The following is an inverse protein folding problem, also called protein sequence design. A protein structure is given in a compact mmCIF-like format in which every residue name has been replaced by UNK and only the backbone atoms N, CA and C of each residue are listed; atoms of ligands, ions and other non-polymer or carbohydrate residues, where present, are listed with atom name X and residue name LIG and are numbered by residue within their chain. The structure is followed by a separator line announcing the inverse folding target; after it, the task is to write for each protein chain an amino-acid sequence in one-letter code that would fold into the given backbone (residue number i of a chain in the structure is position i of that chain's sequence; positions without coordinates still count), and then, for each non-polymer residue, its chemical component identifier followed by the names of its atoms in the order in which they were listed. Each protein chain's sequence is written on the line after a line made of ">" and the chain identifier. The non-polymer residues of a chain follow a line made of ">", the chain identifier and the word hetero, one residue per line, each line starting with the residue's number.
data_IF_025662993014
#
_entry.id   IF_025662993014
#
_cell.length_a   1.000
_cell.length_b   1.000
_cell.length_c   1.000
_cell.angle_alpha   90.00
_cell.angle_beta   90.00
_cell.angle_gamma   90.00
#
_symmetry.space_group_name_H-M   'P 1'
#
loop_
_entity.id
_entity.type
_entity.pdbx_description
1 polymer ?
#
# COMPACT_ATOMS: atom_id res chain seq x y z
N UNK A 1 6.40 -0.98 20.28
CA UNK A 1 6.83 -1.77 18.67
C UNK A 1 7.57 -1.19 17.81
N UNK A 2 8.68 -0.26 17.85
CA UNK A 2 9.49 -0.25 17.20
C UNK A 2 10.82 -0.45 17.33
N UNK A 3 11.11 -0.46 18.38
CA UNK A 3 12.32 -1.11 19.54
C UNK A 3 12.06 -2.71 19.53
N UNK A 4 10.86 -3.47 19.24
CA UNK A 4 10.72 -4.69 18.71
C UNK A 4 11.15 -5.03 17.37
N UNK A 5 10.64 -3.57 16.72
CA UNK A 5 11.16 -4.41 15.05
C UNK A 5 12.62 -4.05 14.99
N UNK A 6 13.46 -3.21 15.89
CA UNK A 6 14.72 -2.81 15.47
C UNK A 6 15.64 -4.17 16.29
N UNK A 7 15.01 -5.07 17.39
CA UNK A 7 15.82 -6.27 18.03
C UNK A 7 15.69 -7.04 17.45
N UNK A 8 14.49 -7.29 16.45
CA UNK A 8 14.45 -8.23 15.63
C UNK A 8 14.80 -8.17 14.52
N UNK A 9 15.39 -7.02 13.59
CA UNK A 9 16.22 -6.81 12.71
C UNK A 9 17.65 -7.21 12.71
N UNK A 10 18.07 -6.61 14.02
CA UNK A 10 19.27 -7.58 14.63
C UNK A 10 19.35 -8.36 15.04
N UNK A 11 18.47 -9.30 15.09
CA UNK A 11 18.16 -11.28 15.28
C UNK A 11 18.71 -11.73 13.36
N UNK A 12 17.67 -10.55 12.31
CA UNK A 12 18.28 -11.28 11.20
C UNK A 12 19.46 -11.12 11.09
N UNK A 13 19.90 -9.91 11.02
CA UNK A 13 21.80 -9.30 10.75
C UNK A 13 22.69 -10.35 11.09
N UNK A 14 22.29 -11.32 12.51
CA UNK A 14 23.37 -12.02 13.44
C UNK A 14 23.49 -13.65 12.54
N UNK A 15 22.39 -13.76 12.24
CA UNK A 15 21.85 -15.18 11.90
C UNK A 15 22.11 -15.76 10.52
N UNK A 16 23.03 -16.36 10.19
CA UNK A 16 23.32 -17.01 8.87
C UNK A 16 22.59 -18.06 8.24
N UNK A 17 21.77 -18.80 9.31
CA UNK A 17 20.59 -19.21 9.05
C UNK A 17 19.29 -18.64 8.09
N UNK A 18 18.74 -19.16 6.64
CA UNK A 18 18.10 -18.37 5.74
C UNK A 18 16.87 -18.39 6.51
N UNK A 19 16.00 -19.18 7.17
CA UNK A 19 15.17 -19.68 8.06
C UNK A 19 14.69 -18.60 9.40
N UNK A 20 16.03 -18.67 9.72
CA UNK A 20 15.54 -17.82 10.97
C UNK A 20 16.05 -16.57 10.61
N UNK A 21 16.70 -15.76 9.71
CA UNK A 21 16.42 -14.73 8.87
C UNK A 21 15.28 -14.70 8.51
N UNK A 22 14.46 -15.44 7.85
CA UNK A 22 13.21 -14.98 7.38
C UNK A 22 12.32 -15.07 8.12
N UNK A 23 12.11 -15.25 9.52
CA UNK A 23 10.99 -15.52 10.66
C UNK A 23 11.10 -13.92 11.20
N UNK A 24 12.67 -13.39 11.16
CA UNK A 24 12.64 -12.70 12.16
C UNK A 24 12.77 -11.41 11.06
N UNK A 25 12.54 -11.17 10.29
CA UNK A 25 12.58 -10.04 9.21
C UNK A 25 11.12 -9.81 9.22
N UNK A 26 9.87 -10.99 8.80
CA UNK A 26 8.97 -11.10 8.80
C UNK A 26 8.54 -10.52 9.80
N UNK A 27 8.38 -11.40 11.40
CA UNK A 27 7.87 -10.66 12.70
C UNK A 27 8.18 -9.19 12.87
N UNK A 28 9.78 -8.48 12.14
CA UNK A 28 9.92 -7.19 12.54
C UNK A 28 8.84 -6.47 11.67
N UNK A 29 8.83 -6.95 10.48
CA UNK A 29 7.73 -5.92 9.02
C UNK A 29 5.86 -6.47 10.39
N UNK A 30 5.89 -7.22 10.71
CA UNK A 30 4.81 -7.02 11.34
C UNK A 30 4.27 -6.19 12.74
N UNK A 31 5.47 -6.41 13.44
CA UNK A 31 5.58 -4.82 14.22
C UNK A 31 5.48 -3.22 13.70
N UNK A 32 6.24 -3.40 12.44
CA UNK A 32 6.21 -1.63 11.80
C UNK A 32 5.17 -1.59 11.04
N UNK A 33 4.26 -2.48 10.77
CA UNK A 33 3.11 -2.23 10.19
C UNK A 33 2.12 -1.08 11.05
N UNK A 34 2.18 -1.57 12.20
CA UNK A 34 1.35 -1.15 13.33
C UNK A 34 2.07 0.44 14.40
N UNK A 35 2.77 1.28 13.27
CA UNK A 35 3.29 2.14 13.07
C UNK A 35 1.98 3.58 12.63
N UNK A 36 1.56 2.82 11.69
CA UNK A 36 0.19 3.49 10.58
C UNK A 36 -0.62 3.87 11.71
N UNK A 37 -1.43 3.04 12.07
CA UNK A 37 -2.83 3.60 13.33
C UNK A 37 -2.29 3.69 14.82
N UNK A 38 -1.13 3.51 14.85
CA UNK A 38 -0.71 4.56 16.00
C UNK A 38 -0.52 5.67 16.14
N UNK A 39 0.05 6.10 14.65
CA UNK A 39 0.88 7.79 14.61
C UNK A 39 -0.50 8.42 14.13
N UNK A 40 -1.31 7.84 13.49
CA UNK A 40 -2.58 8.31 12.91
C UNK A 40 -3.55 8.62 14.67
N UNK A 41 -3.72 8.02 15.17
CA UNK A 41 -4.11 8.29 16.89
C UNK A 41 -3.48 9.35 17.72
N UNK A 42 -2.11 8.87 17.34
CA UNK A 42 -0.74 10.45 18.18
C UNK A 42 -1.42 11.53 17.35
N UNK A 43 -1.76 11.47 16.21
CA UNK A 43 -1.85 12.95 15.43
C UNK A 43 -3.17 13.27 15.50
N UNK A 44 -4.30 12.34 16.07
CA UNK A 44 -5.51 12.87 16.39
C UNK A 44 -5.52 13.49 18.11
N UNK A 45 -5.17 13.14 18.89
CA UNK A 45 -4.65 13.37 20.03
C UNK A 45 -4.04 14.26 20.20
N UNK A 46 -3.38 14.66 19.80
CA UNK A 46 -2.25 15.94 19.95
C UNK A 46 -2.45 17.22 19.17
N UNK A 47 -3.09 17.32 17.59
CA UNK A 47 -3.65 17.88 17.11
C UNK A 47 -4.56 18.79 16.75
N UNK A 48 -5.36 19.53 16.46
CA UNK A 48 -6.59 20.16 16.19
C UNK A 48 -7.09 19.90 15.35
N UNK A 49 -8.33 19.44 14.41
CA UNK A 49 -8.79 18.89 13.38
C UNK A 49 -8.88 20.02 12.20
N UNK A 50 -8.35 21.11 12.85
CA UNK A 50 -8.33 22.46 11.64
C UNK A 50 -6.66 22.53 11.35
N UNK A 51 -5.46 22.02 11.84
CA UNK A 51 -4.28 21.66 11.45
C UNK A 51 -3.80 20.34 10.93
N UNK A 52 -4.40 19.48 11.42
CA UNK A 52 -4.39 18.02 11.27
C UNK A 52 -3.18 18.13 9.58
N UNK A 53 -3.98 18.57 8.94
CA UNK A 53 -3.56 18.39 7.75
C UNK A 53 -2.54 18.81 6.85
N UNK A 54 -2.19 20.48 7.76
CA UNK A 54 -0.87 21.34 7.50
C UNK A 54 0.33 20.98 7.88
N UNK A 55 -0.14 20.48 9.66
CA UNK A 55 1.17 19.42 10.41
C UNK A 55 1.66 18.03 9.96
N UNK A 56 0.63 17.12 9.16
CA UNK A 56 0.60 16.63 8.66
C UNK A 56 2.10 16.32 7.54
N UNK A 57 1.71 17.76 6.87
CA UNK A 57 2.19 17.49 5.04
C UNK A 57 4.13 17.63 5.44
N UNK A 58 4.93 17.96 6.20
CA UNK A 58 5.80 18.02 6.56
C UNK A 58 6.28 17.05 6.91
N UNK A 59 6.13 15.73 7.88
CA UNK A 59 6.21 14.27 8.15
C UNK A 59 6.07 13.57 7.08
N UNK A 60 5.09 13.90 5.99
CA UNK A 60 4.69 13.47 4.51
C UNK A 60 5.89 13.01 3.62
N UNK A 61 6.37 14.40 3.69
CA UNK A 61 7.29 15.12 2.53
C UNK A 61 8.96 14.60 3.18
N UNK A 62 8.76 14.82 4.11
CA UNK A 62 10.38 14.33 4.56
C UNK A 62 10.06 12.89 4.75
N UNK A 63 9.30 12.06 4.65
CA UNK A 63 9.25 10.44 4.67
C UNK A 63 9.57 10.12 3.38
N UNK A 64 8.89 10.82 2.09
CA UNK A 64 9.28 10.70 0.79
C UNK A 64 10.50 10.75 0.51
N UNK A 65 11.10 11.77 0.49
CA UNK A 65 12.21 12.29 0.74
C UNK A 65 13.57 11.39 1.01
N UNK A 66 13.02 10.75 2.26
CA UNK A 66 14.17 9.69 3.03
C UNK A 66 13.95 8.29 2.45
N UNK A 67 12.54 8.00 1.64
CA UNK A 67 12.81 6.89 0.84
C UNK A 67 13.63 7.04 -0.30
N UNK A 68 13.19 8.32 -1.01
CA UNK A 68 14.05 8.43 -2.33
C UNK A 68 15.59 8.21 -2.07
N UNK A 69 15.98 9.00 -1.13
CA UNK A 69 17.50 9.16 -0.68
C UNK A 69 18.02 7.55 -0.61
N UNK A 70 17.00 6.86 0.61
CA UNK A 70 17.56 5.52 1.06
C UNK A 70 17.18 4.93 -0.01
N UNK A 71 16.20 5.14 -1.07
CA UNK A 71 16.35 3.79 -1.98
C UNK A 71 17.57 3.98 -3.14
N UNK A 72 18.03 5.23 -3.34
CA UNK A 72 18.76 5.40 -4.03
C UNK A 72 20.29 4.87 -3.95
N UNK A 73 20.64 5.06 -2.38
CA UNK A 73 21.43 4.89 -1.75
C UNK A 73 22.17 3.20 -2.06
N UNK A 74 20.40 3.07 -1.48
CA UNK A 74 20.76 1.74 -1.16
C UNK A 74 20.89 0.27 -2.70
N UNK A 75 19.80 1.01 -3.57
CA UNK A 75 19.97 0.71 -4.92
C UNK A 75 21.55 1.00 -5.23
N UNK A 76 22.36 1.68 -5.05
CA UNK A 76 23.91 2.05 -5.72
C UNK A 76 24.86 1.09 -4.84
N UNK A 77 24.56 1.01 -3.41
CA UNK A 77 25.23 0.10 -2.55
C UNK A 77 25.72 -1.23 -3.06
N UNK A 78 23.99 -2.00 -3.31
CA UNK A 78 23.80 -3.17 -3.74
C UNK A 78 24.37 -3.53 -5.16
N UNK A 79 24.32 -2.33 -6.29
CA UNK A 79 24.99 -2.65 -7.70
C UNK A 79 26.79 -3.00 -7.49
N UNK A 80 26.88 -2.58 -6.27
CA UNK A 80 28.71 -2.22 -6.48
C UNK A 80 28.48 -4.10 -5.48
N UNK A 81 28.16 -4.67 -4.57
CA UNK A 81 28.07 -5.93 -3.83
C UNK A 81 26.43 -5.91 -3.30
N UNK A 82 26.19 -7.29 -4.09
CA UNK A 82 24.80 -7.55 -3.05
C UNK A 82 25.50 -7.62 -1.35
N UNK A 83 26.72 -7.81 -1.03
CA UNK A 83 27.10 -8.43 0.17
C UNK A 83 27.12 -7.46 1.05
N UNK A 84 26.75 -6.32 0.82
CA UNK A 84 26.74 -4.70 1.84
C UNK A 84 24.88 -4.79 2.30
N UNK A 85 24.29 -5.99 1.64
CA UNK A 85 23.14 -5.84 2.59
C UNK A 85 23.31 -5.49 4.11
N UNK A 86 23.86 -5.95 4.84
CA UNK A 86 24.04 -5.67 6.02
C UNK A 86 23.86 -4.30 6.43
N UNK A 87 24.95 -3.72 5.56
CA UNK A 87 24.77 -2.32 5.99
C UNK A 87 23.78 -1.36 5.94
N UNK A 88 22.44 -1.79 5.36
CA UNK A 88 21.32 -0.98 4.89
C UNK A 88 20.29 -1.54 6.04
N UNK A 89 20.47 -3.12 6.84
CA UNK A 89 19.99 -3.48 7.45
C UNK A 89 20.51 -2.68 9.39
N UNK A 90 21.98 -2.40 9.28
CA UNK A 90 22.24 -1.41 10.37
C UNK A 90 21.48 -0.48 10.49
N UNK A 91 21.70 0.41 9.29
CA UNK A 91 20.50 1.96 9.26
C UNK A 91 19.46 1.95 9.32
N UNK A 92 19.03 0.63 9.22
CA UNK A 92 17.44 0.68 9.42
C UNK A 92 17.07 0.06 10.95
N UNK A 93 18.34 -0.67 11.53
CA UNK A 93 17.80 -0.26 12.79
C UNK A 93 18.17 0.74 13.75
N UNK A 94 18.84 1.59 13.19
CA UNK A 94 19.35 2.42 14.37
C UNK A 94 18.36 3.52 13.73
N UNK A 95 18.00 3.59 12.60
CA UNK A 95 16.27 4.38 12.58
C UNK A 95 14.74 4.02 13.42
N UNK A 96 15.09 2.51 13.32
CA UNK A 96 14.02 2.51 14.17
C UNK A 96 14.19 2.66 15.66
N UNK A 97 15.01 2.37 15.91
CA UNK A 97 15.14 2.37 17.78
C UNK A 97 15.22 4.22 17.63
N UNK A 98 15.80 4.96 16.86
CA UNK A 98 15.39 6.76 16.85
C UNK A 98 14.17 6.68 16.79
N UNK A 99 13.12 6.39 16.50
CA UNK A 99 12.08 6.29 15.91
C UNK A 99 11.10 6.13 17.10
N UNK A 100 11.34 4.22 17.98
CA UNK A 100 11.11 4.09 19.16
C UNK A 100 11.06 5.42 20.00
N UNK A 101 12.45 5.43 20.07
CA UNK A 101 12.96 6.61 21.33
C UNK A 101 11.91 8.22 21.22
N UNK A 102 12.11 8.40 20.20
CA UNK A 102 11.33 9.80 19.87
C UNK A 102 9.55 9.67 20.15
N UNK A 103 9.09 8.89 20.23
CA UNK A 103 7.83 8.22 19.80
C UNK A 103 7.33 8.02 21.16
N UNK A 104 8.04 7.31 22.18
CA UNK A 104 8.45 7.15 23.48
C UNK A 104 8.30 8.55 24.30
N UNK A 105 8.47 9.63 24.24
CA UNK A 105 8.41 11.17 24.49
C UNK A 105 7.35 11.71 23.79
N UNK A 106 6.63 11.27 23.30
CA UNK A 106 5.33 12.27 23.03
C UNK A 106 4.21 12.12 24.07
N UNK A 107 3.00 12.77 23.90
CA UNK A 107 2.40 12.84 25.11
C UNK A 107 0.65 11.85 24.32
N UNK A 108 0.82 10.87 25.21
CA UNK A 108 -0.28 9.82 24.99
C UNK A 108 -1.44 9.73 26.17
N UNK A 109 -2.77 9.73 25.97
CA UNK A 109 -3.42 8.93 27.26
C UNK A 109 -3.84 7.41 26.40
N UNK A 110 -3.95 6.65 27.93
CA UNK A 110 -4.65 5.49 27.62
C UNK A 110 -5.64 5.20 26.78
N UNK A 111 -5.66 4.46 26.05
CA UNK A 111 -6.36 3.99 25.31
C UNK A 111 -7.66 3.03 25.64
N UNK A 112 -8.92 3.82 25.52
CA UNK A 112 -10.45 2.95 26.41
C UNK A 112 -10.40 1.62 25.55
N UNK A 113 -11.02 0.66 26.41
CA UNK A 113 -10.88 -0.69 26.75
C UNK A 113 -12.31 -0.88 26.57
N UNK A 114 -13.13 -0.29 26.64
CA UNK A 114 -14.25 -0.46 26.93
C UNK A 114 -15.40 -0.84 25.85
N UNK A 115 -14.77 -0.46 24.71
CA UNK A 115 -15.52 -0.88 23.31
C UNK A 115 -14.62 -1.86 22.77
N UNK A 116 -14.04 -2.84 23.27
CA UNK A 116 -12.53 -3.73 22.88
C UNK A 116 -13.83 -5.11 22.75
N UNK A 117 -14.91 -5.03 21.42
CA UNK A 117 -15.42 -6.64 21.68
C UNK A 117 -14.22 -7.71 20.81
N UNK A 118 -15.16 -8.77 20.93
CA UNK A 118 -14.39 -9.93 20.19
C UNK A 118 -13.65 -9.46 18.52
N UNK A 119 -12.39 -9.66 18.33
CA UNK A 119 -12.05 -9.52 17.13
C UNK A 119 -12.57 -10.37 15.65
N UNK A 120 -13.03 -11.44 16.46
CA UNK A 120 -13.95 -12.16 15.59
C UNK A 120 -15.47 -11.83 15.24
N UNK A 121 -15.71 -11.99 16.33
CA UNK A 121 -17.15 -11.46 15.85
C UNK A 121 -17.47 -10.41 15.29
N UNK A 122 -16.48 -9.64 14.58
CA UNK A 122 -16.97 -8.61 13.58
C UNK A 122 -16.88 -9.23 12.17
N UNK A 123 -16.53 -10.52 11.62
CA UNK A 123 -16.58 -10.86 10.73
C UNK A 123 -17.49 -11.34 10.43
N UNK A 124 -18.69 -11.38 11.11
CA UNK A 124 -20.22 -11.67 10.90
C UNK A 124 -20.29 -10.70 10.20
N UNK A 125 -20.03 -9.23 10.24
CA UNK A 125 -20.26 -8.18 9.20
C UNK A 125 -20.56 -7.81 8.05
N UNK A 126 -19.08 -8.72 7.27
CA UNK A 126 -19.72 -9.01 6.06
C UNK A 126 -20.64 -9.61 5.61
N UNK A 127 -21.33 -10.81 6.40
CA UNK A 127 -22.29 -11.32 6.03
C UNK A 127 -23.89 -10.65 6.50
N UNK A 128 -24.07 -9.93 7.38
CA UNK A 128 -24.86 -9.30 8.20
C UNK A 128 -25.01 -7.64 7.52
N UNK A 129 -24.12 -7.27 6.61
CA UNK A 129 -24.57 -6.17 6.27
C UNK A 129 -23.82 -5.97 4.43
N UNK A 130 -24.76 -6.21 3.96
CA UNK A 130 -24.61 -7.26 2.48
C UNK A 130 -24.02 -6.17 1.66
N UNK A 131 -24.36 -4.70 1.87
CA UNK A 131 -23.59 -3.81 1.45
C UNK A 131 -22.09 -3.90 1.15
N UNK A 132 -21.86 -3.59 2.90
CA UNK A 132 -20.24 -3.93 3.12
C UNK A 132 -19.22 -5.04 2.59
N UNK A 133 -20.16 -6.53 2.73
CA UNK A 133 -19.72 -7.17 2.44
C UNK A 133 -19.58 -7.21 0.69
N UNK A 134 -20.58 -6.68 -0.13
CA UNK A 134 -20.12 -6.64 -1.48
C UNK A 134 -18.85 -5.60 -1.92
N UNK A 135 -19.00 -4.59 -1.29
CA UNK A 135 -17.93 -3.73 -1.34
C UNK A 135 -16.42 -4.08 -1.07
N UNK A 136 -16.37 -4.91 0.22
CA UNK A 136 -15.59 -5.41 0.12
C UNK A 136 -15.00 -6.42 -0.31
N UNK A 137 -15.72 -6.96 -0.85
CA UNK A 137 -15.50 -8.22 -2.28
C UNK A 137 -14.93 -7.38 -3.44
N UNK A 138 -15.80 -6.08 -3.84
CA UNK A 138 -15.22 -5.72 -4.67
C UNK A 138 -13.90 -4.71 -4.32
N UNK A 139 -13.61 -4.60 -3.31
CA UNK A 139 -12.13 -4.13 -2.43
C UNK A 139 -10.77 -5.15 -3.02
N UNK A 140 -11.36 -6.60 -2.69
CA UNK A 140 -10.70 -7.34 -2.75
C UNK A 140 -10.20 -7.83 -4.33
N UNK A 141 -10.94 -7.86 -4.86
CA UNK A 141 -10.65 -7.74 -6.35
C UNK A 141 -9.71 -6.85 -7.23
N UNK A 142 -10.32 -6.17 -6.81
CA UNK A 142 -9.21 -4.46 -6.99
C UNK A 142 -7.79 -4.63 -6.54
N UNK A 143 -7.69 -4.81 -5.63
CA UNK A 143 -6.53 -5.00 -4.85
C UNK A 143 -5.80 -6.13 -5.39
N UNK A 144 -6.59 -7.28 -5.19
CA UNK A 144 -5.91 -8.56 -5.91
C UNK A 144 -5.02 -8.23 -7.80
N UNK A 145 -6.26 -7.65 -8.22
CA UNK A 145 -5.53 -7.26 -9.64
C UNK A 145 -4.15 -6.39 -9.54
N UNK A 146 -4.26 -5.67 -8.69
CA UNK A 146 -2.73 -4.64 -8.65
C UNK A 146 -1.76 -5.62 -7.95
N UNK A 147 -1.92 -6.15 -6.82
CA UNK A 147 -0.87 -6.71 -6.31
C UNK A 147 -0.53 -7.79 -6.87
N UNK A 148 -1.28 -8.76 -7.64
CA UNK A 148 -0.27 -9.94 -8.14
C UNK A 148 0.48 -9.22 -9.25
N UNK A 149 0.26 -8.11 -10.00
CA UNK A 149 1.09 -7.46 -10.90
C UNK A 149 2.75 -6.96 -10.34
N UNK A 150 2.36 -6.57 -8.88
CA UNK A 150 3.29 -5.44 -8.35
C UNK A 150 5.12 -6.28 -8.41
N UNK A 151 5.23 -7.60 -7.58
CA UNK A 151 6.23 -8.60 -8.15
C UNK A 151 6.49 -8.65 -9.43
N UNK A 152 5.82 -8.44 -10.51
CA UNK A 152 6.20 -9.30 -11.44
C UNK A 152 6.56 -7.89 -12.34
N UNK A 153 6.20 -6.74 -11.82
CA UNK A 153 6.69 -5.32 -12.67
C UNK A 153 8.30 -5.45 -12.48
N UNK A 154 8.82 -5.97 -11.28
CA UNK A 154 10.14 -5.95 -10.83
C UNK A 154 11.00 -7.06 -12.23
N UNK A 155 10.73 -8.10 -12.11
CA UNK A 155 10.88 -9.34 -12.83
C UNK A 155 10.79 -8.34 -14.33
N UNK A 156 9.94 -8.84 -14.54
CA UNK A 156 9.40 -7.73 -16.13
C UNK A 156 10.33 -7.03 -16.38
N UNK A 157 11.13 -5.88 -15.90
CA UNK A 157 11.85 -4.98 -16.10
C UNK A 157 13.46 -5.54 -16.07
N UNK A 158 13.77 -6.34 -15.13
CA UNK A 158 14.86 -6.81 -14.69
C UNK A 158 15.62 -8.41 -15.63
N UNK A 159 14.63 -8.80 -15.74
CA UNK A 159 15.17 -10.40 -16.35
C UNK A 159 15.34 -10.28 -18.03
N UNK A 160 16.50 -10.53 -18.52
CA UNK A 160 16.64 -10.57 -19.78
C UNK A 160 15.96 -11.28 -20.43
N UNK A 161 15.19 -12.33 -20.66
CA UNK A 161 14.37 -12.74 -21.32
C UNK A 161 13.00 -11.72 -21.49
N UNK A 162 12.66 -11.10 -20.56
CA UNK A 162 11.43 -9.99 -21.46
C UNK A 162 12.21 -9.03 -22.25
N UNK A 163 13.29 -9.21 -22.63
CA UNK A 163 13.97 -8.30 -23.38
C UNK A 163 14.09 -6.36 -22.81
N UNK A 164 13.72 -6.37 -21.69
CA UNK A 164 14.38 -5.09 -20.74
C UNK A 164 15.71 -4.84 -20.57
N UNK A 165 16.01 -5.97 -19.50
CA UNK A 165 16.97 -5.95 -19.07
C UNK A 165 17.70 -4.51 -18.41
N UNK A 166 16.71 -4.06 -17.58
CA UNK A 166 16.80 -2.32 -17.00
C UNK A 166 17.60 -2.76 -15.86
N UNK A 167 18.90 -1.64 -15.45
CA UNK A 167 19.38 -1.42 -14.32
C UNK A 167 18.85 -1.32 -13.36
N UNK A 168 19.55 -1.70 -12.03
CA UNK A 168 18.40 -1.04 -10.80
C UNK A 168 18.22 -0.04 -10.77
N UNK A 169 19.36 1.26 -10.67
CA UNK A 169 19.17 2.73 -11.19
C UNK A 169 17.37 2.81 -11.63
N UNK A 170 17.21 2.45 -13.06
CA UNK A 170 15.79 2.29 -14.02
C UNK A 170 15.07 2.00 -13.23
N UNK A 171 15.05 0.31 -12.57
CA UNK A 171 13.88 -0.34 -12.07
C UNK A 171 13.23 0.93 -10.69
N UNK A 172 14.27 1.24 -9.84
CA UNK A 172 14.69 2.12 -9.00
C UNK A 172 13.27 3.47 -9.05
N UNK A 173 13.65 3.98 -10.42
CA UNK A 173 13.35 5.58 -10.78
C UNK A 173 11.90 4.80 -11.32
N UNK A 174 11.63 4.24 -12.25
CA UNK A 174 10.58 3.63 -12.86
C UNK A 174 9.49 2.79 -11.69
N UNK A 175 9.73 2.62 -10.57
CA UNK A 175 8.75 1.74 -9.67
C UNK A 175 8.83 2.75 -8.43
N UNK A 176 9.57 3.35 -8.23
CA UNK A 176 9.31 4.12 -6.66
C UNK A 176 9.24 5.40 -7.21
N UNK A 177 10.28 6.42 -7.96
CA UNK A 177 10.41 7.85 -7.95
C UNK A 177 9.17 8.50 -8.58
N UNK A 178 9.03 7.79 -10.02
CA UNK A 178 8.03 8.18 -10.85
C UNK A 178 6.66 7.64 -10.47
N UNK A 179 5.58 6.69 -9.78
CA UNK A 179 4.67 6.72 -8.97
C UNK A 179 4.34 7.23 -7.66
N UNK A 180 5.79 7.89 -6.88
CA UNK A 180 5.58 8.70 -5.70
C UNK A 180 5.53 10.35 -6.31
N UNK A 181 6.40 10.81 -7.16
CA UNK A 181 6.01 12.31 -7.88
C UNK A 181 4.38 12.06 -9.00
N UNK A 182 3.99 10.68 -9.05
CA UNK A 182 2.87 11.15 -9.65
C UNK A 182 1.56 11.15 -8.65
N UNK A 183 2.27 10.73 -7.35
CA UNK A 183 1.16 10.68 -6.09
C UNK A 183 1.21 11.48 -5.41
N UNK A 184 2.33 12.68 -5.27
CA UNK A 184 2.30 14.04 -4.66
C UNK A 184 1.58 15.00 -5.80
N UNK A 185 1.87 15.06 -6.83
CA UNK A 185 1.24 15.87 -7.55
C UNK A 185 -0.20 15.77 -7.49
N UNK A 186 -0.50 14.49 -7.70
CA UNK A 186 -2.29 14.13 -7.79
C UNK A 186 -2.98 13.98 -6.55
N UNK A 187 -2.66 14.20 -5.28
CA UNK A 187 -3.02 13.61 -4.17
C UNK A 187 -3.91 15.08 -3.48
N UNK A 188 -3.41 16.22 -3.91
CA UNK A 188 -4.19 17.76 -4.51
C UNK A 188 -5.68 17.70 -4.63
N UNK A 189 -5.46 17.23 -6.12
CA UNK A 189 -6.45 17.37 -7.23
C UNK A 189 -7.82 16.25 -6.92
N UNK A 190 -6.94 15.15 -6.22
CA UNK A 190 -7.51 13.91 -5.91
C UNK A 190 -8.47 14.36 -4.28
N UNK A 191 -8.18 15.35 -3.75
CA UNK A 191 -9.07 15.61 -2.60
C UNK A 191 -10.15 16.71 -2.76
N UNK A 192 -9.64 17.80 -3.91
CA UNK A 192 -11.05 18.32 -4.59
C UNK A 192 -12.22 17.26 -5.10
N UNK A 193 -11.69 16.80 -5.88
CA UNK A 193 -12.13 15.55 -7.00
C UNK A 193 -13.32 15.13 -5.66
N UNK A 194 -12.66 14.19 -4.84
CA UNK A 194 -13.59 13.64 -3.91
C UNK A 194 -14.49 14.05 -3.25
N UNK A 195 -14.00 15.90 -2.66
CA UNK A 195 -15.48 16.25 -2.18
C UNK A 195 -16.47 16.89 -3.45
N UNK A 196 -16.24 17.06 -4.60
CA UNK A 196 -17.08 17.80 -5.37
C UNK A 196 -17.53 16.07 -6.21
N UNK A 197 -16.97 14.95 -6.34
CA UNK A 197 -18.04 14.12 -7.27
C UNK A 197 -18.70 13.19 -6.49
N UNK A 198 -19.41 12.20 -6.81
CA UNK A 198 -19.62 11.23 -6.58
C UNK A 198 -18.67 9.92 -5.72
N UNK A 199 -18.79 9.79 -4.43
CA UNK A 199 -18.03 8.56 -4.17
C UNK A 199 -17.47 7.09 -5.39
N UNK A 200 -18.43 6.70 -5.85
CA UNK A 200 -18.36 5.55 -6.86
C UNK A 200 -17.21 6.02 -8.32
N UNK A 201 -17.99 7.36 -8.14
CA UNK A 201 -17.11 8.36 -9.87
C UNK A 201 -16.11 8.41 -9.49
N UNK A 202 -15.29 8.88 -8.14
CA UNK A 202 -13.96 9.22 -8.18
C UNK A 202 -13.14 7.78 -7.98
N UNK A 203 -13.77 6.44 -7.72
CA UNK A 203 -13.23 5.57 -7.54
C UNK A 203 -13.29 4.62 -8.66
N UNK A 204 -14.52 4.82 -9.62
CA UNK A 204 -13.99 4.31 -10.86
C UNK A 204 -13.11 5.03 -11.67
N UNK A 205 -12.80 5.97 -11.86
CA UNK A 205 -12.15 7.08 -12.20
C UNK A 205 -10.83 6.35 -11.72
N UNK A 206 -10.55 6.52 -10.34
CA UNK A 206 -9.08 5.58 -9.88
C UNK A 206 -8.78 4.51 -10.76
N UNK A 207 -9.67 3.77 -10.96
CA UNK A 207 -9.60 2.04 -10.99
C UNK A 207 -9.37 1.82 -12.77
N UNK A 208 -9.67 2.91 -13.43
CA UNK A 208 -9.34 3.64 -14.82
C UNK A 208 -7.86 3.71 -15.10
N UNK A 209 -7.70 4.31 -13.87
CA UNK A 209 -6.17 5.06 -14.05
C UNK A 209 -5.32 3.71 -14.00
N UNK A 210 -4.95 3.03 -12.83
CA UNK A 210 -5.07 1.36 -12.43
C UNK A 210 -4.32 0.67 -13.92
N UNK A 211 -5.94 0.27 -14.21
CA UNK A 211 -6.29 -0.48 -15.62
C UNK A 211 -5.52 -0.13 -16.82
N UNK A 212 -5.17 1.03 -16.82
CA UNK A 212 -4.70 1.74 -18.04
C UNK A 212 -3.32 1.55 -17.73
N UNK A 213 -2.68 1.60 -16.42
CA UNK A 213 -1.53 1.73 -16.12
C UNK A 213 -0.63 0.32 -16.64
N UNK A 214 -1.48 -0.42 -15.73
CA UNK A 214 -0.96 -1.96 -16.12
C UNK A 214 -0.93 -2.18 -17.64
N UNK A 215 -1.94 -2.12 -18.60
CA UNK A 215 -2.01 -2.25 -19.81
C UNK A 215 -1.04 -1.53 -20.35
N UNK A 216 -0.32 -0.45 -20.63
CA UNK A 216 0.80 0.13 -20.62
C UNK A 216 1.79 -0.09 -20.35
N UNK A 217 2.21 -0.42 -19.01
CA UNK A 217 3.44 -1.36 -18.46
C UNK A 217 4.00 -2.25 -19.23
N UNK A 218 2.71 -3.74 -19.06
CA UNK A 218 2.85 -5.05 -19.51
C UNK A 218 3.01 -5.12 -21.01
N UNK A 219 2.39 -3.94 -21.98
CA UNK A 219 2.56 -4.36 -23.42
C UNK A 219 3.54 -4.17 -24.22
N UNK A 220 4.50 -3.38 -23.44
CA UNK A 220 5.14 -2.33 -24.07
C UNK A 220 7.07 -2.77 -23.63
N UNK A 221 7.91 -2.20 -24.26
CA UNK A 221 9.32 -2.18 -23.64
C UNK A 221 9.65 -0.76 -24.33
N UNK A 222 9.28 -0.06 -24.38
CA UNK A 222 9.67 1.60 -24.78
C UNK A 222 9.55 2.57 -22.97
N UNK A 223 10.50 2.84 -23.00
CA UNK A 223 10.95 3.25 -21.59
C UNK A 223 9.68 4.37 -21.36
N UNK A 224 9.56 5.15 -22.23
CA UNK A 224 8.76 6.41 -22.50
C UNK A 224 7.44 6.17 -22.05
N UNK A 225 7.06 5.16 -22.41
CA UNK A 225 5.60 4.70 -22.17
C UNK A 225 5.03 3.82 -20.93
N UNK A 226 6.41 3.22 -20.60
CA UNK A 226 6.59 2.57 -18.98
C UNK A 226 6.85 3.68 -17.56
N UNK A 227 7.64 4.78 -18.28
CA UNK A 227 7.07 6.02 -17.51
C UNK A 227 5.70 6.84 -17.35
N UNK A 228 4.90 6.75 -18.53
CA UNK A 228 3.84 6.63 -18.38
C UNK A 228 3.04 5.94 -17.91
N UNK A 229 2.76 4.71 -18.44
CA UNK A 229 2.44 3.77 -17.24
C UNK A 229 2.32 4.09 -15.70
N UNK A 230 3.47 4.05 -15.34
CA UNK A 230 3.69 4.15 -13.66
C UNK A 230 3.28 5.76 -13.51
N UNK A 231 3.66 6.89 -14.16
CA UNK A 231 2.91 8.12 -13.76
C UNK A 231 1.59 7.49 -13.65
N UNK A 232 0.32 6.69 -14.50
CA UNK A 232 -0.67 6.79 -14.05
C UNK A 232 -1.02 5.85 -13.26
N UNK A 233 0.02 4.97 -12.93
CA UNK A 233 -0.58 4.37 -11.10
C UNK A 233 -0.17 5.29 -9.92
N UNK A 234 0.90 6.29 -10.33
CA UNK A 234 1.50 6.78 -9.35
C UNK A 234 0.23 8.32 -9.09
N UNK A 235 -0.45 8.61 -9.82
CA UNK A 235 -1.63 9.24 -10.34
C UNK A 235 -3.44 8.59 -9.35
N UNK A 236 -3.01 7.11 -9.81
CA UNK A 236 -4.48 6.49 -9.05
C UNK A 236 -3.85 6.45 -7.63
N UNK A 237 -2.48 5.86 -7.17
CA UNK A 237 -2.39 5.79 -5.92
C UNK A 237 -2.45 7.24 -4.78
N UNK A 238 -2.11 8.17 -5.76
CA UNK A 238 -3.09 9.42 -4.20
C UNK A 238 -3.93 9.41 -4.53
N UNK A 239 -5.26 9.81 -5.32
CA UNK A 239 -6.39 9.41 -4.93
C UNK A 239 -7.17 8.10 -4.24
N UNK A 240 -6.58 6.96 -4.51
CA UNK A 240 -6.64 6.07 -4.16
C UNK A 240 -6.50 5.63 -2.25
N UNK A 241 -5.28 6.42 -1.69
CA UNK A 241 -5.30 6.36 -0.43
C UNK A 241 -6.38 7.01 0.26
N UNK A 242 -6.84 8.04 -0.13
CA UNK A 242 -8.05 9.16 0.61
C UNK A 242 -9.05 8.06 0.11
N UNK A 243 -9.29 8.07 -0.63
CA UNK A 243 -10.93 6.78 -0.89
C UNK A 243 -10.85 5.76 0.18
N UNK A 244 -9.67 4.92 0.01
CA UNK A 244 -9.20 3.48 0.95
C UNK A 244 -9.34 3.65 2.34
N UNK A 245 -8.94 5.22 3.02
CA UNK A 245 -8.67 5.49 4.37
C UNK A 245 -10.50 5.98 4.43
N UNK A 246 -11.77 6.70 3.94
CA UNK A 246 -12.31 7.05 4.33
C UNK A 246 -13.71 6.44 3.17
N UNK A 247 -13.21 5.39 2.84
CA UNK A 247 -15.53 4.50 1.74
C UNK A 247 -15.59 4.28 3.19
N UNK A 248 -14.89 3.71 4.25
CA UNK A 248 -15.92 2.91 5.90
C UNK A 248 -16.87 3.81 6.29
N UNK A 249 -16.06 5.06 6.50
CA UNK A 249 -16.83 6.43 7.05
C UNK A 249 -17.90 6.69 6.36
N UNK A 250 -18.17 5.99 5.15
CA UNK A 250 -19.72 6.51 3.93
C UNK A 250 -20.54 5.46 4.54
N UNK A 251 -20.35 4.16 4.74
CA UNK A 251 -20.94 2.90 4.83
C UNK A 251 -21.10 2.67 6.41
N UNK A 252 -20.71 3.02 7.07
CA UNK A 252 -20.76 2.36 8.82
C UNK A 252 -20.89 3.52 9.61
N UNK A 253 -22.07 2.93 10.45
CA UNK A 253 -22.33 3.80 11.72
C UNK A 253 -21.52 4.11 12.40
N UNK A 254 -21.33 5.13 12.90
CA UNK A 254 -19.95 5.98 13.42
C UNK A 254 -19.71 5.39 14.68
N UNK A 255 -20.78 4.39 15.28
CA UNK A 255 -19.26 3.81 16.64
C UNK A 255 -19.18 2.49 16.32
N UNK A 256 -19.15 1.95 14.60
CA UNK A 256 -18.86 0.92 13.99
C UNK A 256 -17.85 1.00 13.37
N UNK A 257 -17.30 2.10 12.72
CA UNK A 257 -16.75 2.43 12.02
C UNK A 257 -15.05 1.97 11.97
N UNK A 258 -14.75 1.86 13.18
CA UNK A 258 -13.30 0.45 13.44
C UNK A 258 -13.57 -0.97 13.59
N UNK A 259 -15.05 -1.40 13.68
CA UNK A 259 -15.18 -2.81 13.46
C UNK A 259 -15.16 -2.60 11.49
N UNK A 260 -15.35 -1.77 10.65
CA UNK A 260 -15.15 -2.42 9.73
C UNK A 260 -13.85 -1.92 9.32
N UNK A 261 -13.32 -1.18 9.25
CA UNK A 261 -12.17 -1.01 9.03
C UNK A 261 -11.11 -1.74 9.11
N UNK A 262 -11.29 -2.52 10.69
CA UNK A 262 -10.44 -3.83 11.51
C UNK A 262 -10.64 -4.86 10.25
N UNK A 263 -11.90 -5.39 9.97
CA UNK A 263 -12.39 -6.40 8.59
C UNK A 263 -11.02 -5.94 7.33
N UNK A 264 -11.48 -5.06 7.20
CA UNK A 264 -11.16 -4.24 5.52
C UNK A 264 -9.62 -4.52 6.13
N UNK A 265 -8.84 -3.54 6.97
CA UNK A 265 -7.52 -4.46 6.79
C UNK A 265 -7.39 -5.66 6.99
N UNK A 266 -7.54 -6.75 8.04
CA UNK A 266 -7.48 -7.86 8.14
C UNK A 266 -7.07 -8.50 6.39
N UNK A 267 -8.94 -8.25 5.58
CA UNK A 267 -8.83 -8.94 4.39
C UNK A 267 -7.59 -8.52 3.45
N UNK A 268 -7.35 -7.24 3.60
CA UNK A 268 -6.37 -6.50 3.05
C UNK A 268 -4.87 -7.24 2.98
N UNK A 269 -4.63 -7.62 4.13
CA UNK A 269 -3.24 -7.98 4.93
C UNK A 269 -3.07 -9.70 4.48
N UNK A 270 -4.59 -10.44 4.68
CA UNK A 270 -4.58 -11.70 3.74
C UNK A 270 -3.85 -11.78 2.29
N UNK A 271 -4.72 -10.58 1.84
CA UNK A 271 -4.62 -10.67 -0.03
C UNK A 271 -3.31 -10.66 -0.19
N UNK A 272 -2.89 -9.65 0.46
CA UNK A 272 -1.04 -9.12 0.10
C UNK A 272 -0.37 -9.82 0.41
N UNK A 273 -0.62 -10.99 1.28
CA UNK A 273 0.15 -12.24 1.86
C UNK A 273 0.07 -12.86 0.31
N UNK A 274 -0.95 -13.24 -0.70
CA UNK A 274 -1.44 -13.84 -1.11
C UNK A 274 -1.16 -13.72 -2.91
N UNK A 275 -1.41 -12.40 -2.94
CA UNK A 275 -1.31 -11.84 -4.19
C UNK A 275 0.19 -12.19 -4.78
N UNK A 276 1.40 -12.46 -3.99
CA UNK A 276 2.58 -12.14 -4.93
C UNK A 276 2.34 -14.06 -5.22
N UNK A 277 1.83 -14.67 -4.71
CA UNK A 277 2.10 -16.30 -4.61
C UNK A 277 1.49 -16.10 -6.37
N UNK A 278 0.37 -15.98 -6.03
CA UNK A 278 -0.99 -16.02 -7.09
C UNK A 278 -0.33 -15.67 -8.35
N UNK A 279 0.12 -14.15 -8.55
CA UNK A 279 1.14 -13.72 -9.39
C UNK A 279 2.10 -14.48 -10.00
N UNK A 280 2.79 -15.03 -9.29
CA UNK A 280 4.36 -15.79 -9.55
C UNK A 280 3.71 -17.08 -10.19
N UNK A 281 2.67 -17.83 -9.59
CA UNK A 281 1.70 -19.16 -10.17
C UNK A 281 1.71 -19.15 -11.15
N UNK A 282 0.78 -17.52 -11.97
CA UNK A 282 0.12 -17.34 -12.98
C UNK A 282 2.07 -17.03 -13.78
N UNK A 283 2.93 -16.07 -13.35
CA UNK A 283 3.73 -15.89 -14.23
C UNK A 283 4.77 -17.31 -15.04
N UNK A 284 4.56 -18.56 -13.80
CA UNK A 284 5.39 -20.01 -13.93
C UNK A 284 4.87 -20.65 -15.02
N UNK A 285 3.46 -20.08 -15.40
CA UNK A 285 2.42 -21.22 -16.50
C UNK A 285 2.22 -20.08 -17.95
N UNK A 286 2.28 -19.29 -17.82
CA UNK A 286 1.75 -17.88 -18.82
C UNK A 286 3.69 -16.88 -18.87
N UNK A 287 3.16 -15.52 -19.97
CA UNK A 287 3.85 -14.90 -19.38
C UNK A 287 3.90 -13.52 -19.42
N UNK A 288 4.75 -12.50 -18.48
CA UNK A 288 4.03 -10.80 -17.92
C UNK A 288 2.94 -10.86 -18.29
N UNK A 289 2.25 -10.74 -19.85
CA UNK A 289 1.50 -10.45 -20.41
C UNK A 289 0.16 -11.25 -19.33
N UNK A 290 0.83 -12.56 -19.38
CA UNK A 290 -0.70 -13.15 -19.05
C UNK A 290 -1.07 -12.55 -17.54
N UNK A 291 -0.05 -12.61 -16.78
CA UNK A 291 -0.74 -12.19 -15.57
C UNK A 291 -0.86 -10.56 -14.98
N UNK A 292 -0.72 -10.00 -16.25
CA UNK A 292 -1.27 -8.22 -16.67
C UNK A 292 -2.63 -8.61 -17.20
N UNK A 293 -3.10 -9.78 -17.65
CA UNK A 293 -4.74 -10.18 -18.42
C UNK A 293 -5.23 -10.39 -17.31
N UNK A 294 -4.64 -10.96 -16.27
CA UNK A 294 -5.31 -11.22 -14.95
C UNK A 294 -5.97 -10.12 -14.35
N UNK A 295 -4.54 -9.70 -14.29
CA UNK A 295 -4.98 -8.36 -13.07
C UNK A 295 -5.92 -7.27 -13.88
N UNK A 296 -5.84 -6.99 -15.28
CA UNK A 296 -7.06 -5.73 -15.41
C UNK A 296 -8.26 -6.52 -15.83
N UNK A 297 -8.30 -7.89 -15.56
CA UNK A 297 -10.48 -8.77 -15.65
C UNK A 297 -10.51 -8.55 -14.05
N UNK A 298 -9.72 -8.48 -13.10
CA UNK A 298 -9.80 -8.21 -12.13
C UNK A 298 -10.38 -6.84 -11.18
N UNK A 299 -9.58 -5.95 -12.29
CA UNK A 299 -10.03 -4.28 -11.99
C UNK A 299 -11.74 -3.99 -12.59
N UNK A 300 -11.16 -4.90 -14.10
CA UNK A 300 -12.42 -4.31 -14.31
C UNK A 300 -13.63 -4.51 -13.95
N UNK A 301 -13.62 -6.28 -13.54
CA UNK A 301 -14.71 -6.75 -12.49
C UNK A 301 -15.05 -5.83 -11.86
N UNK A 302 -14.21 -5.24 -10.93
CA UNK A 302 -14.19 -4.42 -9.45
C UNK A 302 -15.42 -3.22 -10.34
N UNK A 303 -14.92 -2.56 -11.34
CA UNK A 303 -15.05 -1.23 -11.80
C UNK A 303 -16.75 -1.57 -11.91
N UNK A 304 -17.08 -2.52 -12.41
CA UNK A 304 -18.30 -2.88 -12.82
C UNK A 304 -19.16 -3.33 -11.75
N UNK A 305 -18.80 -3.88 -10.46
CA UNK A 305 -19.51 -3.99 -9.59
C UNK A 305 -19.51 -2.46 -8.41
N UNK A 306 -18.62 -1.91 -8.49
CA UNK A 306 -18.55 -0.75 -7.86
C UNK A 306 -19.56 0.36 -8.40
N UNK A 307 -19.53 0.31 -10.16
CA UNK A 307 -20.89 0.47 -10.58
C UNK A 307 -22.71 0.26 -10.33
N UNK A 308 -22.53 -1.18 -10.18
CA UNK A 308 -23.90 -1.70 -10.00
C UNK A 308 -24.67 -0.92 -8.64
N UNK A 309 -23.55 -0.59 -7.50
CA UNK A 309 -23.87 -0.05 -6.35
C UNK A 309 -23.96 1.51 -6.21
N UNK A 310 -23.98 2.21 -7.36
CA UNK A 310 -23.37 3.78 -7.72
C UNK A 310 -24.94 4.29 -7.01
N UNK A 311 -26.31 3.62 -7.44
CA UNK A 311 -27.55 4.14 -6.85
C UNK A 311 -28.09 3.84 -5.27
N UNK A 312 -26.96 2.98 -4.42
CA UNK A 312 -27.07 2.71 -3.50
C UNK A 312 -27.77 3.84 -2.05
N UNK A 313 -28.79 4.34 -1.71
CA UNK A 313 -28.99 5.19 -0.84
C UNK A 313 -28.59 5.68 0.01
N UNK A 314 -27.06 4.95 0.80
CA UNK A 314 -25.95 4.97 1.52
C UNK A 314 -24.89 6.05 0.76
N UNK A 315 -24.75 6.19 -0.52
CA UNK A 315 -24.00 6.77 -0.89
C UNK A 315 -24.55 8.74 -1.70
N UNK A 316 -25.74 8.37 -1.29
CA UNK A 316 -26.17 10.12 -1.32
C UNK A 316 -26.00 10.77 -0.26
N UNK A 317 -25.45 11.16 0.39
CA UNK A 317 -24.96 11.66 1.29
C UNK A 317 -23.24 12.08 0.93
#
# INVERSE_FOLDING_TARGET
>A
MFSLAALLMVGATVVQSLTVFTVFIITSQMATVQQGPLMIQIYSENYPASERGKRMTTPFILTASSMILFSLLGGWLLDISINYYHILFVIMVLSAAACGWATNRIPCTPLSIEHVGNPWQNFSLIWKDKLFGYLLGSWMLLGLGNLITFPIRVEYLANPEFGINADNATIAFLLVVVPAAGRILSTKVWGSLFDKLHFITTRNLLNLFFLLGIACFFFTKNIFMLTFAMTLVGLATGGGKIIWSLWVTKIAPHEKVSSYMSIHMALTGFRGTMAPFIGYWILSNSAPRGVAFVGMILIFVAIVLFECVRQNKRFAR
#
